data_IF_178564991353
#
_entry.id   IF_178564991353
#
_cell.length_a   1.000
_cell.length_b   1.000
_cell.length_c   1.000
_cell.angle_alpha   90.00
_cell.angle_beta   90.00
_cell.angle_gamma   90.00
#
_symmetry.space_group_name_H-M   'P 1'
#
loop_
_entity.id
_entity.type
_entity.pdbx_description
1 polymer ?
#
# COMPACT_ATOMS: atom_id res chain seq x y z
N UNK A 1 18.65 15.26 1.82
CA UNK A 1 17.62 16.60 1.76
C UNK A 1 16.61 16.02 0.50
N UNK A 2 15.55 15.18 0.78
CA UNK A 2 14.62 14.53 0.10
C UNK A 2 13.56 15.62 -0.11
N UNK A 3 13.75 16.06 -1.11
CA UNK A 3 12.34 17.05 -2.30
C UNK A 3 11.12 16.85 -1.56
N UNK A 4 10.63 17.36 -0.52
CA UNK A 4 9.46 17.37 -0.76
C UNK A 4 8.09 17.45 -1.93
N UNK A 5 8.45 16.59 -2.92
CA UNK A 5 7.00 16.89 -4.03
C UNK A 5 5.86 16.65 -3.45
N UNK A 6 5.02 18.06 -3.48
CA UNK A 6 3.57 17.35 -3.58
C UNK A 6 3.00 17.04 -5.12
N UNK A 7 3.95 17.41 -5.69
CA UNK A 7 3.28 17.57 -7.30
C UNK A 7 3.85 16.18 -7.42
N UNK A 8 4.01 15.02 -7.36
CA UNK A 8 3.56 13.82 -8.51
C UNK A 8 2.59 13.12 -8.01
N UNK A 9 1.62 13.39 -9.57
CA UNK A 9 0.72 12.86 -9.33
C UNK A 9 1.53 11.26 -9.33
N UNK A 10 0.83 10.22 -8.95
CA UNK A 10 0.87 8.30 -8.88
C UNK A 10 0.73 7.52 -10.14
N UNK A 11 1.99 7.43 -10.38
CA UNK A 11 2.15 6.91 -11.79
C UNK A 11 1.25 6.09 -12.28
N UNK A 12 0.37 5.22 -12.14
CA UNK A 12 -0.42 3.76 -12.27
C UNK A 12 -1.93 4.72 -12.31
N UNK A 13 -2.05 5.60 -11.40
CA UNK A 13 -3.43 6.59 -11.22
C UNK A 13 -3.41 7.28 -12.58
N UNK A 14 -2.39 8.08 -12.70
CA UNK A 14 -2.34 8.92 -14.13
C UNK A 14 -2.66 8.36 -15.17
N UNK A 15 -1.68 6.79 -15.46
CA UNK A 15 -2.46 6.29 -16.38
C UNK A 15 -3.68 5.56 -16.67
N UNK A 16 -4.25 5.12 -16.07
CA UNK A 16 -5.69 5.00 -15.59
C UNK A 16 -6.72 5.74 -15.97
N UNK A 17 -6.29 7.06 -15.05
CA UNK A 17 -6.94 8.64 -15.36
C UNK A 17 -7.34 8.94 -16.95
N UNK A 18 -5.60 9.15 -17.26
CA UNK A 18 -5.98 9.03 -18.87
C UNK A 18 -6.50 8.45 -19.85
N UNK A 19 -6.64 6.88 -19.56
CA UNK A 19 -7.30 5.83 -20.19
C UNK A 19 -8.61 6.05 -20.14
N UNK A 20 -9.23 6.47 -18.67
CA UNK A 20 -10.52 6.73 -18.60
C UNK A 20 -11.12 8.22 -19.20
N UNK A 21 -10.61 9.35 -19.24
CA UNK A 21 -10.76 10.27 -20.40
C UNK A 21 -10.63 10.11 -21.90
N UNK A 22 -10.28 9.37 -22.06
CA UNK A 22 -9.98 8.68 -23.47
C UNK A 22 -11.47 7.86 -23.65
N UNK A 23 -11.62 7.30 -23.25
CA UNK A 23 -12.97 6.03 -23.17
C UNK A 23 -12.71 5.12 -23.31
N UNK A 24 -11.18 5.32 -22.71
CA UNK A 24 -10.41 3.72 -23.02
C UNK A 24 -11.02 2.27 -22.33
N UNK A 25 -11.34 3.41 -21.02
CA UNK A 25 -11.90 2.27 -19.26
C UNK A 25 -13.22 3.20 -19.57
N UNK A 26 -14.09 1.91 -19.06
CA UNK A 26 -15.59 2.52 -18.73
C UNK A 26 -15.58 2.07 -17.20
N UNK A 27 -16.26 3.40 -16.75
CA UNK A 27 -16.02 3.54 -15.11
C UNK A 27 -17.59 3.62 -14.54
N UNK A 28 -17.98 3.02 -13.65
CA UNK A 28 -18.70 2.83 -12.81
C UNK A 28 -19.22 4.69 -11.93
N UNK A 29 -20.13 4.94 -10.85
CA UNK A 29 -20.23 5.77 -10.44
C UNK A 29 -18.84 5.64 -8.91
N UNK A 30 -19.29 4.40 -8.47
CA UNK A 30 -18.12 3.76 -7.37
C UNK A 30 -16.61 4.03 -7.37
N UNK A 31 -16.17 3.80 -8.81
CA UNK A 31 -14.98 4.33 -9.46
C UNK A 31 -14.77 5.68 -9.40
N UNK A 32 -15.59 6.16 -10.39
CA UNK A 32 -15.82 7.61 -10.27
C UNK A 32 -15.23 8.34 -8.89
N UNK A 33 -15.96 8.34 -8.09
CA UNK A 33 -15.96 8.84 -6.61
C UNK A 33 -14.43 8.26 -5.81
N UNK A 34 -14.06 7.02 -6.42
CA UNK A 34 -13.07 6.99 -5.90
C UNK A 34 -11.79 7.94 -6.64
N UNK A 35 -11.93 8.02 -8.02
CA UNK A 35 -10.93 8.75 -8.48
C UNK A 35 -11.20 10.78 -7.96
N UNK A 36 -12.12 11.01 -7.79
CA UNK A 36 -12.31 12.20 -7.01
C UNK A 36 -11.75 12.63 -5.49
N UNK A 37 -11.33 11.43 -4.99
CA UNK A 37 -10.91 10.85 -3.83
C UNK A 37 -9.73 11.14 -3.64
N UNK A 38 -8.78 10.49 -4.85
CA UNK A 38 -7.59 10.17 -5.56
C UNK A 38 -7.42 11.90 -6.11
N UNK A 39 -7.74 12.51 -6.09
CA UNK A 39 -7.67 13.80 -6.78
C UNK A 39 -7.77 15.01 -6.18
N UNK A 40 -8.40 14.76 -4.72
CA UNK A 40 -8.20 15.37 -3.37
C UNK A 40 -7.27 15.26 -2.36
N UNK A 41 -7.24 13.71 -2.57
CA UNK A 41 -5.47 13.58 -1.86
C UNK A 41 -4.21 14.06 -2.23
N UNK A 42 -4.37 14.11 -3.67
CA UNK A 42 -3.19 15.00 -4.33
C UNK A 42 -3.31 16.52 -4.15
N UNK A 43 -4.22 17.22 -3.81
CA UNK A 43 -4.48 18.98 -3.80
C UNK A 43 -4.41 19.15 -2.01
N UNK A 44 -4.47 18.10 -1.66
CA UNK A 44 -4.34 18.37 -0.09
C UNK A 44 -2.68 18.62 0.23
N UNK A 45 -2.20 19.51 1.12
CA UNK A 45 -0.90 20.03 1.08
C UNK A 45 -0.48 18.92 2.27
N UNK A 46 -1.19 18.15 3.46
CA UNK A 46 -1.13 17.86 4.10
C UNK A 46 -0.53 16.34 4.37
N UNK A 47 -1.02 15.71 2.88
CA UNK A 47 -0.90 14.49 2.00
C UNK A 47 0.53 14.65 1.25
N UNK A 48 1.14 13.37 1.41
CA UNK A 48 2.55 13.22 0.44
C UNK A 48 2.25 11.86 -0.06
N UNK A 49 2.81 11.99 -1.16
CA UNK A 49 2.68 10.63 -2.31
C UNK A 49 3.94 9.85 -1.92
N UNK A 50 4.79 8.74 -1.66
CA UNK A 50 5.82 8.03 -1.60
C UNK A 50 5.97 6.92 -2.67
N UNK A 51 6.37 7.46 -3.72
CA UNK A 51 6.69 6.34 -5.26
C UNK A 51 7.29 5.66 -4.72
N UNK A 52 8.68 5.51 -3.62
CA UNK A 52 9.40 4.55 -3.11
C UNK A 52 8.77 3.51 -2.50
N UNK A 53 8.40 4.07 -1.69
CA UNK A 53 7.42 2.59 -1.28
C UNK A 53 6.28 2.03 -1.89
N UNK A 54 5.81 2.56 -3.12
CA UNK A 54 4.91 1.44 -4.34
C UNK A 54 5.77 0.77 -4.63
N UNK A 55 7.41 1.26 -4.85
CA UNK A 55 7.77 0.93 -5.89
C UNK A 55 8.41 -0.73 -5.30
N UNK A 56 8.88 -0.28 -4.10
CA UNK A 56 9.56 -1.34 -3.32
C UNK A 56 7.90 -2.67 -2.90
N UNK A 57 7.25 -2.43 -2.88
CA UNK A 57 6.28 -3.31 -2.81
C UNK A 57 6.02 -4.59 -4.03
N UNK A 58 6.10 -3.43 -4.85
CA UNK A 58 5.91 -3.85 -6.55
C UNK A 58 7.21 -5.10 -6.81
N UNK A 59 8.71 -4.39 -6.51
CA UNK A 59 9.38 -5.02 -7.04
C UNK A 59 10.13 -6.46 -6.01
N UNK A 60 9.39 -5.89 -4.44
CA UNK A 60 9.03 -7.60 -3.41
C UNK A 60 8.21 -8.47 -4.29
N UNK A 61 7.01 -8.33 -4.61
CA UNK A 61 6.23 -8.97 -5.23
C UNK A 61 7.03 -9.99 -7.07
N UNK A 62 7.20 -9.25 -7.64
CA UNK A 62 7.92 -9.43 -9.13
C UNK A 62 8.96 -10.57 -8.82
N UNK A 63 10.26 -9.74 -8.21
CA UNK A 63 11.27 -10.40 -7.96
C UNK A 63 11.21 -11.67 -6.75
N UNK A 64 10.49 -11.45 -5.51
CA UNK A 64 10.65 -12.33 -4.48
C UNK A 64 9.70 -13.58 -4.28
N UNK A 65 8.73 -12.72 -5.17
CA UNK A 65 7.47 -14.51 -5.02
C UNK A 65 7.02 -15.00 -6.15
N UNK A 66 6.92 -16.08 -6.11
CA UNK A 66 6.45 -16.77 -7.07
C UNK A 66 4.78 -17.39 -7.09
N UNK A 67 3.94 -17.76 -8.28
CA UNK A 67 2.74 -18.35 -7.93
C UNK A 67 2.88 -19.95 -7.69
N UNK A 68 2.06 -20.55 -7.88
CA UNK A 68 1.69 -22.06 -6.92
C UNK A 68 2.38 -22.98 -8.41
N UNK A 69 2.33 -23.15 -8.97
CA UNK A 69 2.83 -23.62 -10.62
C UNK A 69 4.76 -22.95 -10.48
N UNK A 70 5.24 -22.25 -9.63
CA UNK A 70 6.31 -21.97 -9.65
C UNK A 70 6.84 -20.82 -10.78
N UNK A 71 6.23 -19.91 -11.39
CA UNK A 71 6.02 -18.79 -12.39
C UNK A 71 6.64 -18.13 -11.82
N UNK A 72 7.18 -16.82 -11.75
CA UNK A 72 7.49 -15.37 -11.77
C UNK A 72 5.97 -15.06 -11.50
N UNK A 73 5.55 -14.21 -10.35
CA UNK A 73 4.32 -13.29 -10.34
C UNK A 73 4.65 -11.91 -10.93
N UNK A 74 4.19 -11.81 -11.92
CA UNK A 74 3.83 -10.29 -12.44
C UNK A 74 2.53 -9.71 -11.96
N UNK A 75 2.86 -8.84 -11.46
CA UNK A 75 1.25 -7.91 -10.99
C UNK A 75 0.76 -7.17 -12.30
N UNK A 76 -0.85 -7.72 -12.16
CA UNK A 76 -1.51 -6.82 -13.40
C UNK A 76 -1.89 -5.32 -12.94
N UNK A 77 -1.74 -4.57 -13.93
CA UNK A 77 -1.72 -2.96 -13.77
C UNK A 77 -3.10 -2.20 -12.46
N UNK A 78 -4.36 -3.45 -12.43
CA UNK A 78 -5.17 -2.74 -11.33
C UNK A 78 -4.95 -3.23 -9.97
N UNK A 79 -3.72 -4.01 -9.82
CA UNK A 79 -2.96 -4.85 -8.73
C UNK A 79 -1.60 -3.16 -8.37
N UNK A 80 -1.00 -3.04 -9.22
CA UNK A 80 0.20 -1.76 -9.25
C UNK A 80 -0.88 -0.69 -8.68
N UNK A 81 -2.33 0.15 -9.37
CA UNK A 81 -3.57 1.30 -9.04
C UNK A 81 -3.59 0.84 -7.54
N UNK A 82 -4.10 -0.30 -7.21
CA UNK A 82 -4.39 -0.56 -5.93
C UNK A 82 -3.13 -0.53 -4.86
N UNK A 83 -2.02 -0.91 -5.12
CA UNK A 83 -0.68 -0.98 -4.24
C UNK A 83 -0.29 0.62 -4.15
N UNK A 84 -0.38 1.32 -5.06
CA UNK A 84 -0.41 2.83 -5.33
C UNK A 84 -1.32 3.58 -3.78
N UNK A 85 -2.48 2.87 -3.44
CA UNK A 85 -3.94 2.90 -3.08
C UNK A 85 -3.44 3.00 -1.13
N UNK A 86 -2.68 1.92 -1.41
CA UNK A 86 -2.32 1.48 0.09
C UNK A 86 -0.38 1.88 0.72
N UNK A 87 0.05 1.76 0.21
CA UNK A 87 1.39 1.83 0.06
C UNK A 87 1.82 3.46 -0.32
N UNK A 88 1.45 4.47 -1.07
CA UNK A 88 1.80 5.71 -1.68
C UNK A 88 1.06 6.69 -0.75
N UNK A 89 -0.02 6.60 0.31
CA UNK A 89 -0.19 7.53 0.60
C UNK A 89 0.33 8.18 2.31
N UNK A 90 0.76 9.03 2.89
CA UNK A 90 1.19 9.53 4.27
C UNK A 90 1.52 10.71 4.55
N UNK A 91 1.44 10.81 6.20
CA UNK A 91 0.91 12.67 6.87
C UNK A 91 2.11 12.45 7.78
N UNK A 92 2.64 13.15 7.88
CA UNK A 92 3.46 13.17 9.37
C UNK A 92 2.41 13.83 10.55
N UNK A 93 3.09 13.11 11.87
CA UNK A 93 2.31 13.39 13.02
C UNK A 93 3.57 13.78 13.92
N UNK A 94 3.46 14.78 14.54
CA UNK A 94 4.31 15.49 16.07
C UNK A 94 4.15 13.78 17.30
N UNK A 95 4.69 13.51 17.38
CA UNK A 95 4.74 12.47 18.90
C UNK A 95 6.28 13.21 19.50
N UNK A 96 5.67 12.62 21.14
CA UNK A 96 6.69 13.05 22.08
C UNK A 96 7.43 11.22 22.28
N UNK A 97 9.08 11.22 21.60
CA UNK A 97 9.34 10.16 22.05
C UNK A 97 10.55 10.50 23.35
N UNK A 98 10.48 9.13 24.00
CA UNK A 98 11.63 8.92 25.15
C UNK A 98 12.74 8.68 24.24
N UNK A 99 14.00 9.32 25.07
CA UNK A 99 15.47 9.28 24.16
C UNK A 99 16.05 8.79 25.34
N UNK A 100 16.43 7.60 25.96
CA UNK A 100 17.46 7.22 26.81
C UNK A 100 18.43 8.08 26.78
N UNK A 101 18.99 9.10 28.24
CA UNK A 101 20.03 9.24 28.28
C UNK A 101 21.22 8.89 28.07
N UNK A 102 22.28 9.22 27.41
CA UNK A 102 23.62 8.41 27.19
C UNK A 102 24.57 8.49 28.61
N UNK A 103 25.24 7.68 28.90
CA UNK A 103 26.21 7.41 30.11
C UNK A 103 25.96 7.82 31.43
N UNK A 104 24.43 7.88 31.64
CA UNK A 104 24.23 7.82 32.96
C UNK A 104 23.63 8.76 32.94
N UNK A 105 23.17 9.68 32.18
CA UNK A 105 22.32 11.31 31.95
C UNK A 105 20.80 10.61 32.08
N UNK A 106 20.12 11.34 32.50
CA UNK A 106 18.32 10.95 32.63
C UNK A 106 18.33 11.21 30.98
N UNK A 107 17.22 10.28 31.17
CA UNK A 107 16.68 10.26 29.42
C UNK A 107 15.32 11.66 29.10
N UNK A 108 15.41 11.85 28.08
CA UNK A 108 14.49 13.09 28.11
C UNK A 108 13.28 12.89 27.23
N UNK A 109 11.79 13.31 26.61
CA UNK A 109 11.18 13.68 25.54
C UNK A 109 11.41 14.33 24.90
N UNK A 110 11.72 13.86 23.78
CA UNK A 110 11.66 15.28 22.45
C UNK A 110 10.71 14.87 21.36
N UNK A 111 10.13 15.92 21.24
CA UNK A 111 8.96 16.04 19.69
C UNK A 111 9.76 15.72 18.57
N UNK A 112 9.23 14.40 17.92
CA UNK A 112 9.83 13.70 16.85
C UNK A 112 8.46 13.78 15.48
N UNK A 113 8.89 14.83 14.21
CA UNK A 113 8.16 13.90 13.45
C UNK A 113 8.28 13.21 12.63
N UNK A 114 7.17 12.13 12.75
CA UNK A 114 6.98 10.41 12.44
C UNK A 114 6.12 10.71 11.29
N UNK A 115 6.59 9.79 10.20
CA UNK A 115 5.52 9.44 8.89
C UNK A 115 4.83 8.35 9.28
N UNK A 116 3.64 8.44 8.90
CA UNK A 116 2.42 7.61 8.76
C UNK A 116 1.64 7.24 7.45
N UNK A 117 1.27 6.34 7.44
CA UNK A 117 0.94 5.79 6.30
C UNK A 117 -0.72 6.21 6.34
N UNK A 118 -1.06 6.82 5.34
CA UNK A 118 -2.86 7.29 5.32
C UNK A 118 -3.74 6.15 5.29
N UNK A 119 -3.94 5.16 4.51
CA UNK A 119 -4.48 4.17 4.43
C UNK A 119 -4.29 2.83 5.07
N UNK A 120 -4.95 3.07 6.08
CA UNK A 120 -4.91 1.54 7.18
C UNK A 120 -6.05 0.34 7.06
N UNK A 121 -6.55 1.10 6.19
CA UNK A 121 -7.68 -0.18 6.21
C UNK A 121 -8.44 -0.22 4.32
N UNK A 122 -8.59 -1.10 3.40
CA UNK A 122 -8.73 -1.55 2.34
C UNK A 122 -10.04 -2.10 2.42
N UNK A 123 -11.00 -2.05 1.08
CA UNK A 123 -11.82 -3.20 0.77
C UNK A 123 -11.96 -2.92 -0.56
N UNK A 124 -11.78 -4.38 -1.22
CA UNK A 124 -11.69 -4.36 -2.71
C UNK A 124 -12.56 -5.31 -2.71
N UNK A 125 -13.63 -4.97 -3.78
CA UNK A 125 -14.98 -5.75 -4.62
C UNK A 125 -14.57 -5.89 -5.90
N UNK A 126 -14.60 -7.05 -5.77
CA UNK A 126 -14.75 -7.70 -7.40
C UNK A 126 -14.99 -9.11 -7.84
N UNK A 127 -15.68 -9.35 -8.59
CA UNK A 127 -15.94 -10.73 -9.44
C UNK A 127 -14.96 -11.90 -9.30
N UNK A 128 -15.63 -13.12 -9.41
CA UNK A 128 -14.82 -13.95 -9.11
C UNK A 128 -13.35 -14.00 -10.42
N UNK A 129 -12.72 -14.56 -10.39
CA UNK A 129 -11.46 -14.76 -11.18
C UNK A 129 -10.42 -13.33 -11.28
N UNK A 130 -10.81 -12.32 -10.15
CA UNK A 130 -9.52 -11.01 -10.61
C UNK A 130 -8.98 -11.09 -9.07
N UNK A 131 -8.45 -12.34 -8.51
CA UNK A 131 -6.87 -12.91 -8.07
C UNK A 131 -7.14 -11.95 -6.75
N UNK A 132 -8.38 -11.88 -6.24
CA UNK A 132 -7.83 -10.76 -4.90
C UNK A 132 -7.34 -11.63 -3.59
N UNK A 133 -7.75 -12.90 -3.45
CA UNK A 133 -6.56 -13.63 -2.60
C UNK A 133 -5.11 -13.62 -2.81
N UNK A 134 -4.98 -13.67 -3.66
CA UNK A 134 -3.59 -13.79 -4.18
C UNK A 134 -2.88 -12.53 -4.00
N UNK A 135 -3.69 -10.74 -4.47
CA UNK A 135 -3.56 -9.86 -3.99
C UNK A 135 -3.22 -9.65 -2.49
N UNK A 136 -4.42 -10.44 -1.53
CA UNK A 136 -4.35 -10.18 -0.16
C UNK A 136 -3.38 -10.62 0.59
N UNK A 137 -2.83 -11.83 -0.31
CA UNK A 137 -1.84 -12.63 0.56
C UNK A 137 -0.47 -11.79 0.04
N UNK A 138 -0.35 -11.48 -1.23
CA UNK A 138 1.20 -10.87 -1.64
C UNK A 138 1.62 -9.34 -0.40
N UNK A 139 0.50 -8.35 -0.19
CA UNK A 139 0.14 -7.82 1.00
C UNK A 139 0.80 -8.18 2.14
N UNK A 140 0.11 -9.68 2.50
CA UNK A 140 0.69 -9.72 3.70
C UNK A 140 1.96 -10.05 3.98
N UNK A 141 2.32 -11.05 2.45
CA UNK A 141 3.99 -11.53 2.76
C UNK A 141 4.55 -10.21 2.85
N UNK A 142 4.57 -9.26 2.34
CA UNK A 142 5.36 -7.81 2.28
C UNK A 142 5.45 -7.18 3.59
N UNK A 143 4.19 -7.37 4.44
CA UNK A 143 4.14 -6.45 5.77
C UNK A 143 5.09 -7.98 6.66
N UNK A 144 4.39 -9.10 6.23
CA UNK A 144 5.59 -10.30 7.39
C UNK A 144 7.03 -9.93 6.94
N UNK A 145 7.76 -9.67 5.70
CA UNK A 145 9.12 -9.59 5.43
C UNK A 145 9.91 -8.39 5.08
N UNK A 146 9.21 -7.35 4.95
CA UNK A 146 9.80 -6.53 4.51
C UNK A 146 9.76 -4.99 5.21
N UNK A 147 8.22 -5.08 5.92
CA UNK A 147 7.37 -3.79 6.99
C UNK A 147 7.35 -4.42 7.93
N UNK A 148 8.53 -4.49 8.82
CA UNK A 148 8.78 -4.48 10.22
C UNK A 148 7.61 -4.15 11.34
N UNK A 149 7.44 -2.74 10.50
CA UNK A 149 6.38 -1.86 11.95
C UNK A 149 4.97 -3.03 12.24
N UNK A 150 4.82 -3.59 11.32
CA UNK A 150 3.73 -4.71 11.75
C UNK A 150 4.33 -5.96 12.87
N UNK A 151 3.51 -6.27 13.63
CA UNK A 151 4.05 -7.24 14.50
C UNK A 151 2.95 -8.24 14.49
N UNK A 152 2.08 -7.90 14.15
CA UNK A 152 1.03 -9.17 13.86
C UNK A 152 0.15 -9.28 12.47
N UNK A 153 -0.21 -10.46 12.23
CA UNK A 153 -1.10 -10.36 10.76
C UNK A 153 -2.52 -11.34 11.37
N UNK A 154 -3.89 -11.45 10.56
CA UNK A 154 -4.63 -12.19 10.87
C UNK A 154 -5.16 -12.23 9.78
N UNK A 155 -5.19 -13.18 9.28
CA UNK A 155 -6.31 -13.54 7.83
C UNK A 155 -7.88 -14.31 8.40
N UNK A 156 -8.81 -13.79 8.17
CA UNK A 156 -9.83 -14.18 8.26
C UNK A 156 -10.63 -14.81 6.73
N UNK A 157 -11.47 -15.57 6.86
CA UNK A 157 -12.48 -16.21 5.76
C UNK A 157 -13.57 -16.54 5.94
N UNK A 158 -14.92 -17.45 5.38
CA UNK A 158 -16.04 -17.19 6.22
C UNK A 158 -15.69 -19.50 6.21
N UNK A 159 -14.88 -19.56 5.31
CA UNK A 159 -14.13 -21.39 5.94
C UNK A 159 -12.89 -21.40 5.96
N UNK A 160 -12.37 -22.15 6.73
CA UNK A 160 -11.16 -23.10 7.13
C UNK A 160 -10.61 -22.90 6.03
N UNK A 161 -11.04 -23.54 5.06
CA UNK A 161 -10.44 -23.83 3.60
C UNK A 161 -9.76 -22.53 2.90
N UNK A 162 -10.28 -21.48 3.09
CA UNK A 162 -10.42 -19.81 2.19
C UNK A 162 -9.21 -19.47 3.11
N UNK A 163 -9.03 -19.26 4.63
CA UNK A 163 -8.25 -19.08 5.15
C UNK A 163 -6.67 -19.04 5.06
N UNK A 164 -6.51 -20.51 5.19
CA UNK A 164 -5.30 -21.48 4.55
C UNK A 164 -4.83 -21.35 2.90
N UNK A 165 -5.72 -21.35 2.22
CA UNK A 165 -5.61 -20.65 0.62
C UNK A 165 -4.45 -19.76 0.83
N UNK A 166 -4.95 -18.72 1.73
CA UNK A 166 -4.14 -17.47 1.51
C UNK A 166 -2.72 -17.23 2.72
N UNK A 167 -3.03 -18.28 3.57
CA UNK A 167 -1.70 -19.12 4.03
C UNK A 167 -0.90 -19.57 3.48
N UNK A 168 -1.32 -20.66 2.59
CA UNK A 168 -0.37 -21.22 1.72
C UNK A 168 0.81 -20.84 0.42
N UNK A 169 -0.27 -19.33 0.34
CA UNK A 169 0.31 -18.60 -0.71
C UNK A 169 1.88 -17.81 -0.36
N UNK A 170 2.23 -18.14 0.90
CA UNK A 170 3.48 -17.57 1.62
C UNK A 170 4.50 -18.25 1.85
N UNK A 171 4.50 -19.59 1.32
CA UNK A 171 5.48 -20.52 2.12
C UNK A 171 5.99 -21.37 0.32
#
# INVERSE_FOLDING_TARGET
MTTLLNDAVPYYYGQFREAVKKGEIPVNREVSMEMNRIDDLIANPGIYYDPDAVEGYIKYCENELTLTDGSDLTLLPYFKLWAEQIFGWYYFVERSVYEPGEGGMAGRYVTKRVKKRLVNKQYIIGGRGVAKSMYGATIHAYFLNVDTSTTSQVATAPTMRQAEEIGRAHV
#
